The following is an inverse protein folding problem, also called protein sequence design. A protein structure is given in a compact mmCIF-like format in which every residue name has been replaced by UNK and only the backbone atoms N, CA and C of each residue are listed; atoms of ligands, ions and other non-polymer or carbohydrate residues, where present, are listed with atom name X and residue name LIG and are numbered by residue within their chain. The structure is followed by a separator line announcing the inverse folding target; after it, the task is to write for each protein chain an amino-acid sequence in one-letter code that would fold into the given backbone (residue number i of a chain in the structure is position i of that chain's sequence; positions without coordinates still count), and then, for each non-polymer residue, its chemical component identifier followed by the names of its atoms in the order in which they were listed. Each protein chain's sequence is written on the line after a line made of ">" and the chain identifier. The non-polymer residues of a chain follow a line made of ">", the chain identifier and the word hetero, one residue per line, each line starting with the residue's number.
data_IF_973721299589
#
_entry.id   IF_973721299589
#
_cell.length_a   1.000
_cell.length_b   1.000
_cell.length_c   1.000
_cell.angle_alpha   90.00
_cell.angle_beta   90.00
_cell.angle_gamma   90.00
#
_symmetry.space_group_name_H-M   'P 1'
#
loop_
_entity.id
_entity.type
_entity.pdbx_description
1 polymer ?
#
# COMPACT_ATOMS: atom_id res chain seq x y z
N UNK A 1 9.34 22.93 28.79
CA UNK A 1 8.29 23.57 27.77
C UNK A 1 7.71 22.57 27.23
N UNK A 2 6.25 22.40 27.22
CA UNK A 2 6.10 21.17 26.37
C UNK A 2 5.51 21.47 24.52
N UNK A 3 6.32 20.23 24.68
CA UNK A 3 6.34 20.48 23.03
C UNK A 3 5.25 20.64 22.67
N UNK A 4 5.32 21.88 21.55
CA UNK A 4 3.87 21.91 20.79
C UNK A 4 3.21 20.92 20.30
N UNK A 5 1.86 20.45 19.86
CA UNK A 5 1.43 19.66 19.61
C UNK A 5 1.51 19.46 17.94
N UNK A 6 2.01 18.76 17.04
CA UNK A 6 2.23 18.14 15.32
C UNK A 6 0.77 18.62 15.25
N UNK A 7 1.12 19.19 14.13
CA UNK A 7 0.19 19.25 13.09
C UNK A 7 0.24 18.66 11.70
N UNK A 8 -0.13 17.57 11.46
CA UNK A 8 -0.23 16.42 10.20
C UNK A 8 -1.57 16.96 9.35
N UNK A 9 -1.41 17.07 8.17
CA UNK A 9 -1.98 16.74 7.09
C UNK A 9 -2.32 15.12 6.25
N UNK A 10 -2.97 14.76 6.23
CA UNK A 10 -3.48 13.78 5.11
C UNK A 10 -4.21 14.71 4.05
N UNK A 11 -3.18 14.44 3.10
CA UNK A 11 -3.80 15.14 1.66
C UNK A 11 -4.10 13.36 0.59
N UNK A 12 -5.74 13.65 0.19
CA UNK A 12 -5.96 12.39 -0.65
C UNK A 12 -6.83 13.35 -1.76
N UNK A 13 -6.17 12.52 -3.42
CA UNK A 13 -7.02 13.08 -4.00
C UNK A 13 -8.07 12.12 -4.60
N UNK A 14 -9.47 13.01 -5.07
CA UNK A 14 -10.61 12.65 -4.71
C UNK A 14 -11.10 11.48 -6.37
N UNK A 15 -11.33 9.81 -6.32
CA UNK A 15 -11.58 9.44 -7.42
C UNK A 15 -10.04 9.79 -8.49
N UNK A 16 -8.71 9.60 -7.73
CA UNK A 16 -7.91 10.38 -8.16
C UNK A 16 -7.55 10.07 -10.10
N UNK A 17 -8.02 8.88 -10.69
CA UNK A 17 -7.71 7.92 -11.62
C UNK A 17 -8.62 8.55 -12.41
N UNK A 18 -10.08 8.29 -12.31
CA UNK A 18 -11.25 8.54 -12.69
C UNK A 18 -11.42 9.61 -13.06
N UNK A 19 -10.73 10.56 -11.95
CA UNK A 19 -11.06 12.37 -12.16
C UNK A 19 -9.79 12.90 -13.38
N UNK A 20 -8.83 12.27 -13.06
CA UNK A 20 -8.07 12.50 -14.28
C UNK A 20 -8.93 12.22 -15.98
N UNK A 21 -9.48 11.27 -16.10
CA UNK A 21 -9.80 10.33 -17.24
C UNK A 21 -11.20 11.51 -17.73
N UNK A 22 -11.88 11.70 -16.26
CA UNK A 22 -13.13 12.86 -16.82
C UNK A 22 -12.75 14.56 -16.60
N UNK A 23 -11.80 14.74 -16.32
CA UNK A 23 -11.16 16.51 -16.40
C UNK A 23 -10.23 16.00 -17.98
N UNK A 24 -10.03 15.22 -18.67
CA UNK A 24 -8.99 15.03 -19.89
C UNK A 24 -10.27 14.53 -21.35
N UNK A 25 -11.16 14.27 -20.96
CA UNK A 25 -12.11 13.78 -21.81
C UNK A 25 -13.71 14.16 -21.28
N UNK A 26 -13.84 15.48 -21.98
CA UNK A 26 -15.07 16.02 -21.52
C UNK A 26 -16.54 15.23 -21.58
N UNK A 27 -16.41 14.27 -22.65
CA UNK A 27 -17.87 13.10 -22.72
C UNK A 27 -17.64 12.46 -21.63
N UNK A 28 -16.37 12.05 -21.01
CA UNK A 28 -17.12 11.11 -19.17
C UNK A 28 -17.05 11.66 -18.23
N UNK A 29 -17.39 13.45 -18.09
CA UNK A 29 -18.27 13.94 -17.21
C UNK A 29 -19.34 13.62 -16.75
N UNK A 30 -19.74 13.89 -15.63
CA UNK A 30 -21.29 13.21 -15.43
C UNK A 30 -21.44 11.24 -15.08
N UNK A 31 -20.80 10.77 -15.91
CA UNK A 31 -20.79 9.48 -16.19
C UNK A 31 -20.13 9.00 -15.77
N UNK A 32 -20.81 7.31 -15.31
CA UNK A 32 -19.96 6.42 -14.13
C UNK A 32 -18.80 5.77 -14.98
N UNK A 33 -17.60 6.39 -14.54
CA UNK A 33 -16.39 5.95 -15.63
C UNK A 33 -15.80 4.67 -14.28
N UNK A 34 -14.80 4.06 -14.54
CA UNK A 34 -14.28 2.63 -14.53
C UNK A 34 -13.18 2.52 -15.01
N UNK A 35 -11.79 3.31 -14.39
CA UNK A 35 -10.59 2.83 -14.53
C UNK A 35 -9.91 1.42 -14.38
N UNK A 36 -10.14 0.67 -15.36
CA UNK A 36 -9.48 -0.88 -15.54
C UNK A 36 -8.88 -1.43 -16.83
N UNK A 37 -8.25 -2.26 -17.12
CA UNK A 37 -8.31 -2.95 -17.96
C UNK A 37 -9.52 -4.08 -18.13
N UNK A 38 -10.04 -4.16 -19.20
CA UNK A 38 -10.92 -5.53 -20.03
C UNK A 38 -10.34 -6.50 -19.82
N UNK A 39 -11.33 -7.60 -19.38
CA UNK A 39 -10.89 -9.05 -19.05
C UNK A 39 -11.00 -9.67 -17.93
N UNK A 40 -11.39 -10.80 -17.68
CA UNK A 40 -12.46 -11.54 -16.95
C UNK A 40 -10.89 -11.60 -15.20
N UNK A 41 -9.45 -11.36 -15.54
CA UNK A 41 -8.34 -11.30 -14.44
C UNK A 41 -8.44 -9.68 -13.63
N UNK A 42 -9.28 -8.54 -14.69
CA UNK A 42 -8.99 -7.46 -14.36
C UNK A 42 -9.47 -7.08 -13.28
N UNK A 43 -8.89 -6.15 -12.31
CA UNK A 43 -9.14 -5.22 -11.17
C UNK A 43 -9.13 -3.70 -11.84
N UNK A 44 -10.49 -3.03 -10.58
CA UNK A 44 -10.58 -1.77 -10.70
C UNK A 44 -9.44 -0.56 -10.04
N UNK A 45 -8.98 -0.05 -10.89
CA UNK A 45 -7.94 0.76 -10.39
C UNK A 45 -8.34 2.23 -9.60
N UNK A 46 -9.24 2.75 -10.26
CA UNK A 46 -10.05 3.41 -9.62
C UNK A 46 -11.85 3.26 -10.50
N UNK A 47 -12.91 4.22 -9.23
CA UNK A 47 -13.86 4.46 -9.86
C UNK A 47 -14.47 5.99 -9.54
N UNK A 48 -15.25 6.61 -10.37
CA UNK A 48 -15.70 7.65 -10.50
C UNK A 48 -16.70 7.57 -9.06
N UNK A 49 -17.23 8.84 -8.90
CA UNK A 49 -18.66 9.05 -7.83
C UNK A 49 -19.09 8.88 -8.59
N UNK A 50 -19.52 8.57 -9.48
CA UNK A 50 -20.97 8.52 -10.10
C UNK A 50 -20.98 6.67 -10.43
N UNK A 51 -19.67 6.33 -10.57
CA UNK A 51 -20.12 5.10 -10.41
C UNK A 51 -19.55 4.30 -9.25
N UNK A 52 -19.23 4.66 -8.25
CA UNK A 52 -19.32 4.27 -6.80
C UNK A 52 -20.63 4.41 -6.05
N UNK A 53 -21.73 5.24 -6.96
CA UNK A 53 -23.11 5.36 -6.34
C UNK A 53 -23.84 3.99 -6.62
N UNK A 54 -23.45 3.45 -7.20
CA UNK A 54 -23.67 1.52 -7.66
C UNK A 54 -23.08 0.71 -6.79
N UNK A 55 -22.48 1.10 -6.13
CA UNK A 55 -21.65 0.36 -5.03
C UNK A 55 -20.19 -0.57 -5.90
N UNK A 56 -19.21 0.29 -7.10
CA UNK A 56 -18.11 -0.05 -7.99
C UNK A 56 -16.81 0.68 -6.62
N UNK A 57 -15.66 0.03 -6.86
CA UNK A 57 -14.89 0.21 -5.89
C UNK A 57 -13.71 -0.56 -6.20
N UNK A 58 -12.46 0.60 -5.85
CA UNK A 58 -10.96 0.12 -6.18
C UNK A 58 -11.28 -1.34 -5.95
N UNK A 59 -9.85 -1.98 -6.77
CA UNK A 59 -9.36 -3.35 -6.31
C UNK A 59 -10.74 -4.70 -6.04
N UNK A 60 -11.95 -4.13 -6.74
CA UNK A 60 -12.71 -4.64 -6.76
C UNK A 60 -12.58 -5.82 -8.58
N UNK A 61 -12.99 -6.89 -8.49
CA UNK A 61 -12.61 -7.03 -9.89
C UNK A 61 -13.90 -6.65 -11.22
N UNK A 62 -13.10 -6.23 -12.28
CA UNK A 62 -13.42 -5.73 -13.10
C UNK A 62 -15.14 -6.19 -13.84
N UNK A 63 -15.32 -7.27 -13.82
CA UNK A 63 -16.39 -8.22 -14.51
C UNK A 63 -17.41 -8.11 -12.66
N UNK A 64 -16.82 -7.74 -12.17
CA UNK A 64 -18.52 -7.76 -10.72
C UNK A 64 -18.49 -6.42 -11.15
N UNK A 65 -17.99 -5.25 -11.42
CA UNK A 65 -17.90 -3.80 -11.66
C UNK A 65 -19.04 -3.43 -12.43
N UNK A 66 -19.06 -4.43 -13.64
CA UNK A 66 -19.65 -4.32 -14.88
C UNK A 66 -20.79 -4.27 -14.60
N UNK A 67 -21.29 -5.52 -13.91
CA UNK A 67 -22.48 -6.32 -13.44
C UNK A 67 -22.81 -5.03 -12.41
N UNK A 68 -22.48 -4.62 -11.26
CA UNK A 68 -22.85 -3.71 -10.34
C UNK A 68 -23.70 -2.13 -11.30
N UNK A 69 -22.72 -2.32 -12.25
CA UNK A 69 -22.74 -0.99 -13.36
C UNK A 69 -22.70 -0.95 -14.53
N UNK A 70 -23.83 -1.85 -15.35
CA UNK A 70 -23.31 -2.30 -16.87
C UNK A 70 -23.11 -0.70 -17.63
N UNK A 71 -24.00 0.30 -17.43
CA UNK A 71 -23.77 1.79 -18.13
C UNK A 71 -22.22 2.67 -17.57
N UNK A 72 -21.51 1.72 -16.98
CA UNK A 72 -20.17 2.29 -16.52
C UNK A 72 -19.11 2.39 -18.18
N UNK A 73 -18.15 3.46 -18.39
CA UNK A 73 -17.10 3.83 -19.20
C UNK A 73 -16.24 2.95 -18.37
N UNK A 74 -15.61 2.19 -19.08
CA UNK A 74 -14.05 1.47 -18.95
C UNK A 74 -12.69 2.02 -19.55
N UNK A 75 -12.36 2.29 -18.67
CA UNK A 75 -11.00 2.98 -19.51
C UNK A 75 -9.62 2.63 -19.38
N UNK A 76 -9.05 2.20 -20.13
CA UNK A 76 -7.42 1.37 -19.41
C UNK A 76 -6.95 2.25 -19.00
N UNK A 77 -6.05 1.93 -18.11
CA UNK A 77 -5.02 3.10 -17.21
C UNK A 77 -4.15 3.44 -17.71
N UNK A 78 -3.87 5.27 -17.88
CA UNK A 78 -2.28 5.33 -18.08
C UNK A 78 -1.72 5.84 -17.31
N UNK A 79 -0.89 4.95 -16.76
CA UNK A 79 0.26 5.54 -15.38
C UNK A 79 1.19 6.87 -15.51
N UNK A 80 1.37 6.66 -17.33
CA UNK A 80 2.05 7.53 -17.56
C UNK A 80 1.80 9.24 -16.72
N UNK A 81 0.31 9.39 -17.68
CA UNK A 81 -0.57 10.56 -17.34
C UNK A 81 -0.85 11.17 -15.60
N UNK A 82 -0.81 9.55 -15.01
CA UNK A 82 -1.24 9.80 -13.52
C UNK A 82 -0.19 10.26 -12.66
N UNK A 83 1.18 9.52 -13.11
CA UNK A 83 2.27 10.14 -12.68
C UNK A 83 2.66 11.60 -12.47
N UNK A 84 3.05 12.05 -14.31
CA UNK A 84 2.44 13.37 -14.32
C UNK A 84 1.76 14.13 -13.51
N UNK A 85 0.85 14.32 -13.17
CA UNK A 85 -0.19 14.87 -12.69
C UNK A 85 0.22 14.50 -10.93
N UNK A 86 0.30 13.20 -10.57
CA UNK A 86 0.64 13.17 -9.23
C UNK A 86 1.96 14.25 -8.82
N UNK A 87 3.32 14.58 -9.84
CA UNK A 87 4.26 15.26 -9.39
C UNK A 87 3.54 16.79 -9.44
N UNK A 88 2.61 17.27 -10.17
CA UNK A 88 2.42 18.63 -9.96
C UNK A 88 2.09 18.84 -8.37
N UNK A 89 1.30 17.68 -8.28
CA UNK A 89 0.91 17.65 -6.60
C UNK A 89 1.74 18.01 -5.88
N UNK A 90 2.28 16.85 -6.02
CA UNK A 90 4.24 17.08 -4.94
C UNK A 90 4.77 18.41 -4.99
N UNK A 91 4.46 19.07 -6.05
CA UNK A 91 5.20 20.17 -6.24
C UNK A 91 3.99 21.39 -5.53
N UNK A 92 2.78 21.20 -5.28
CA UNK A 92 2.13 22.13 -4.51
C UNK A 92 2.50 21.58 -3.44
N UNK A 93 2.88 20.20 -2.81
CA UNK A 93 3.16 20.64 -1.03
C UNK A 93 4.46 20.74 -0.50
N UNK A 94 5.26 20.57 -1.81
CA UNK A 94 6.48 20.89 -1.48
C UNK A 94 7.02 22.63 -1.47
N UNK A 95 5.74 23.53 -1.78
CA UNK A 95 5.81 24.76 -1.10
C UNK A 95 5.38 25.35 0.11
N UNK A 96 5.11 24.61 0.75
CA UNK A 96 4.46 24.45 2.03
C UNK A 96 5.40 24.04 3.33
N UNK A 97 5.73 22.53 3.20
CA UNK A 97 7.05 21.85 4.06
C UNK A 97 7.54 20.93 3.34
N UNK A 98 8.76 20.57 3.84
CA UNK A 98 9.88 19.57 3.29
C UNK A 98 9.38 18.35 3.80
N UNK A 99 8.66 18.25 5.16
CA UNK A 99 8.33 16.91 5.49
C UNK A 99 7.22 16.23 4.74
N UNK A 100 7.12 15.42 3.89
CA UNK A 100 6.35 15.12 3.11
C UNK A 100 6.74 13.76 2.84
N UNK A 101 5.79 12.85 3.03
CA UNK A 101 5.70 11.03 3.22
C UNK A 101 4.11 10.82 1.66
N UNK A 102 4.82 10.41 1.18
CA UNK A 102 4.25 10.05 0.01
C UNK A 102 3.60 8.66 -0.16
N UNK A 103 2.59 8.23 0.07
CA UNK A 103 1.63 6.72 0.74
C UNK A 103 1.74 6.28 -0.77
N UNK A 104 1.19 7.03 -2.01
CA UNK A 104 0.98 6.28 -3.20
C UNK A 104 0.93 7.59 -4.31
N UNK A 105 0.41 7.37 -5.63
CA UNK A 105 0.52 8.64 -6.32
C UNK A 105 -0.69 9.79 -5.93
N UNK A 106 -1.45 9.26 -5.33
CA UNK A 106 -2.67 10.24 -5.14
C UNK A 106 -2.62 10.81 -3.45
N UNK A 107 -2.10 9.81 -2.51
CA UNK A 107 -1.81 10.27 -1.00
C UNK A 107 -0.65 10.63 -0.37
N UNK A 108 -0.78 11.74 0.37
CA UNK A 108 0.50 11.92 1.40
C UNK A 108 0.48 12.61 2.84
N UNK A 109 1.01 12.24 3.37
CA UNK A 109 1.17 13.48 4.67
C UNK A 109 2.38 14.32 4.83
N UNK A 110 1.81 15.26 5.49
CA UNK A 110 2.55 16.28 5.45
C UNK A 110 2.61 17.22 7.07
N UNK A 111 3.99 17.18 7.67
CA UNK A 111 4.00 17.69 8.64
C UNK A 111 4.08 19.37 8.30
N UNK A 112 3.15 19.78 9.22
CA UNK A 112 2.60 21.71 8.87
C UNK A 112 2.99 22.26 10.29
N UNK A 113 3.91 21.30 10.75
CA UNK A 113 4.04 21.92 12.78
C UNK A 113 4.48 22.96 12.53
N UNK A 114 6.05 23.07 11.34
CA UNK A 114 6.33 24.38 10.53
C UNK A 114 6.41 24.38 9.45
N UNK A 115 5.47 25.73 9.09
CA UNK A 115 5.50 25.78 7.34
C UNK A 115 6.44 26.91 7.27
N UNK A 116 6.44 26.61 5.97
CA UNK A 116 7.56 27.85 4.48
C UNK A 116 6.77 29.13 4.58
N UNK A 117 5.27 28.72 4.69
CA UNK A 117 4.39 29.87 3.46
C UNK A 117 3.76 30.96 5.07
N UNK A 118 4.04 30.72 6.27
CA UNK A 118 3.57 31.86 7.02
C UNK A 118 2.43 31.69 7.27
N UNK A 119 1.41 30.42 6.74
CA UNK A 119 -0.05 30.61 7.25
C UNK A 119 -0.28 30.72 8.20
N UNK A 120 -1.52 30.85 9.37
CA UNK A 120 -1.76 30.99 10.52
C UNK A 120 -1.99 29.70 11.21
N UNK A 121 -2.70 28.43 10.37
CA UNK A 121 -2.90 27.42 10.76
C UNK A 121 -2.62 26.21 9.53
N UNK A 122 -2.74 24.93 10.47
CA UNK A 122 -2.13 23.78 9.18
C UNK A 122 -3.87 24.20 8.41
N UNK A 123 -4.73 24.27 9.37
CA UNK A 123 -6.00 24.37 8.38
C UNK A 123 -6.21 25.45 7.25
N UNK A 124 -5.53 26.79 7.53
CA UNK A 124 -5.08 27.22 6.35
C UNK A 124 -4.71 27.17 5.47
N UNK A 125 -3.31 26.40 5.87
CA UNK A 125 -2.49 25.16 5.14
C UNK A 125 -2.73 24.82 4.26
N UNK A 126 -4.28 23.48 4.81
CA UNK A 126 -4.83 22.56 4.09
C UNK A 126 -5.61 23.69 3.18
N UNK A 127 -6.68 24.02 3.54
CA UNK A 127 -7.45 25.11 2.28
C UNK A 127 -6.34 25.89 0.85
N UNK A 128 -5.05 25.84 1.32
CA UNK A 128 -4.09 27.10 0.39
C UNK A 128 -3.53 25.62 -0.64
N UNK A 129 -3.38 24.91 -0.27
CA UNK A 129 -3.05 23.14 -1.00
C UNK A 129 -4.33 22.68 -1.85
N UNK A 130 -5.12 22.65 -1.33
CA UNK A 130 -6.56 22.29 -2.05
C UNK A 130 -7.29 22.87 -3.08
N UNK A 131 -6.64 24.17 -3.02
CA UNK A 131 -6.85 25.65 -3.67
C UNK A 131 -6.34 25.56 -4.98
N UNK A 132 -5.05 25.57 -4.58
CA UNK A 132 -3.86 25.05 -5.77
C UNK A 132 -4.02 24.20 -6.42
N UNK A 133 -4.01 23.02 -5.59
CA UNK A 133 -4.65 21.52 -6.51
C UNK A 133 -5.76 21.86 -7.67
N UNK A 134 -6.64 22.57 -7.15
CA UNK A 134 -7.98 22.51 -7.79
C UNK A 134 -7.77 23.73 -9.23
N UNK A 135 -6.75 24.81 -8.91
CA UNK A 135 -6.30 25.90 -9.96
C UNK A 135 -5.33 25.15 -10.98
N UNK A 136 -4.61 24.26 -10.13
CA UNK A 136 -3.17 24.40 -11.53
C UNK A 136 -3.65 23.27 -11.69
N UNK A 137 -4.60 21.63 -11.33
CA UNK A 137 -4.61 20.70 -11.77
C UNK A 137 -6.26 20.39 -12.56
N UNK A 138 -7.15 21.23 -12.28
CA UNK A 138 -8.44 21.19 -12.33
C UNK A 138 -9.15 19.66 -11.79
N UNK A 139 -8.57 19.43 -10.58
CA UNK A 139 -8.91 17.71 -9.67
C UNK A 139 -9.20 18.92 -8.42
N UNK A 140 -9.88 17.87 -7.63
CA UNK A 140 -9.88 17.85 -6.02
C UNK A 140 -9.54 16.98 -5.44
N UNK A 141 -8.85 17.62 -4.32
CA UNK A 141 -8.46 16.62 -3.21
C UNK A 141 -9.44 16.46 -2.08
N UNK A 142 -9.25 15.91 -0.71
CA UNK A 142 -10.01 15.97 0.36
C UNK A 142 -8.83 15.91 1.25
N UNK A 143 -8.83 16.29 2.25
CA UNK A 143 -7.68 16.73 3.46
C UNK A 143 -8.33 16.88 4.53
N UNK A 144 -7.16 15.80 5.66
CA UNK A 144 -7.51 16.00 7.05
C UNK A 144 -6.61 16.32 8.10
N UNK A 145 -6.89 17.00 8.91
CA UNK A 145 -6.17 17.66 9.87
C UNK A 145 -6.17 17.16 11.27
N UNK A 146 -4.79 17.27 11.81
CA UNK A 146 -4.97 16.18 13.31
C UNK A 146 -3.76 16.29 13.51
N UNK A 147 -3.72 15.76 14.91
CA UNK A 147 -2.15 15.91 15.58
C UNK A 147 -1.55 14.56 15.01
N UNK A 148 -1.62 13.62 14.65
CA UNK A 148 -0.65 12.52 14.11
C UNK A 148 -1.75 12.41 12.78
N UNK A 149 -0.30 11.19 11.78
CA UNK A 149 -0.67 10.88 10.83
C UNK A 149 -2.25 9.53 10.67
N UNK A 150 -2.21 8.78 11.62
CA UNK A 150 -3.49 8.33 11.85
C UNK A 150 -4.75 8.91 11.84
N UNK A 151 -4.86 10.13 12.89
CA UNK A 151 -5.86 10.74 12.81
C UNK A 151 -6.39 11.52 11.63
N UNK A 152 -5.00 11.87 10.85
CA UNK A 152 -5.42 12.92 9.79
C UNK A 152 -5.56 12.08 8.30
N UNK A 153 -5.49 10.65 8.12
CA UNK A 153 -5.80 9.94 7.32
C UNK A 153 -7.57 9.20 7.37
N UNK A 154 -7.64 9.27 9.01
CA UNK A 154 -9.48 9.32 8.95
C UNK A 154 -9.74 10.20 8.63
N UNK A 155 -9.59 11.59 9.17
CA UNK A 155 -10.20 12.89 9.20
C UNK A 155 -10.32 12.93 7.83
N UNK A 156 -9.42 12.81 6.52
CA UNK A 156 -9.11 13.07 4.76
C UNK A 156 -10.41 12.21 4.39
N UNK A 157 -11.22 11.31 5.11
CA UNK A 157 -12.37 10.18 4.33
C UNK A 157 -13.67 11.12 5.22
N UNK A 158 -13.41 12.10 5.99
CA UNK A 158 -15.12 12.52 6.69
C UNK A 158 -15.79 13.12 5.55
N UNK A 159 -15.05 13.99 5.02
CA UNK A 159 -16.38 14.94 4.12
C UNK A 159 -15.61 14.72 2.50
N UNK A 160 -15.38 13.61 2.14
CA UNK A 160 -14.82 13.37 0.67
C UNK A 160 -16.45 13.43 -0.03
N UNK A 161 -16.38 13.63 -1.08
CA UNK A 161 -15.57 14.47 -1.96
C UNK A 161 -15.38 15.63 -1.63
N UNK A 162 -14.06 16.63 -1.85
CA UNK A 162 -13.75 17.73 -2.02
C UNK A 162 -13.51 18.23 -0.72
N UNK A 163 -13.43 17.69 0.22
CA UNK A 163 -13.74 17.76 1.99
C UNK A 163 -12.74 18.32 2.56
N UNK A 164 -12.59 18.97 3.88
CA UNK A 164 -11.44 19.30 4.89
C UNK A 164 -12.22 18.74 5.61
N UNK A 165 -11.35 18.07 7.13
CA UNK A 165 -11.97 17.77 7.95
C UNK A 165 -10.77 18.02 9.24
N UNK A 166 -10.92 18.53 10.74
CA UNK A 166 -10.31 18.87 11.34
C UNK A 166 -10.15 18.22 12.69
N UNK A 167 -9.53 17.69 13.08
CA UNK A 167 -9.36 16.54 14.43
C UNK A 167 -8.70 17.35 15.66
N UNK A 168 -8.90 18.10 16.47
CA UNK A 168 -8.24 18.93 17.11
C UNK A 168 -7.64 18.03 18.75
N UNK A 169 -6.13 18.18 19.08
CA UNK A 169 -5.98 17.33 20.29
C UNK A 169 -7.22 17.16 21.74
N UNK A 170 -7.94 18.60 21.51
CA UNK A 170 -8.83 18.29 22.80
C UNK A 170 -10.27 17.07 21.96
N UNK A 171 -10.41 17.08 21.09
CA UNK A 171 -11.69 16.34 19.85
C UNK A 171 -11.17 14.80 20.24
N UNK A 172 -10.25 14.50 20.19
CA UNK A 172 -9.83 13.25 19.81
C UNK A 172 -10.37 11.77 20.38
N UNK A 173 -10.57 11.75 21.55
CA UNK A 173 -11.43 10.91 22.33
C UNK A 173 -12.93 11.21 21.88
N UNK A 174 -13.50 11.70 21.74
CA UNK A 174 -14.84 12.04 21.59
C UNK A 174 -14.51 11.69 20.17
N UNK A 175 -14.15 11.80 19.29
CA UNK A 175 -14.33 11.46 17.54
C UNK A 175 -13.99 9.59 17.30
N UNK A 176 -13.09 9.65 17.97
CA UNK A 176 -12.50 8.16 18.00
C UNK A 176 -13.64 7.16 18.55
N UNK A 177 -14.09 7.19 19.84
CA UNK A 177 -14.82 6.41 20.59
C UNK A 177 -16.25 5.34 19.50
N UNK A 178 -16.83 6.52 19.08
CA UNK A 178 -18.36 5.72 18.19
C UNK A 178 -17.48 5.29 16.66
N UNK A 179 -16.18 5.03 16.23
CA UNK A 179 -15.74 4.78 15.44
C UNK A 179 -16.18 3.37 15.03
N UNK A 180 -15.94 2.58 14.37
CA UNK A 180 -16.67 1.38 13.76
C UNK A 180 -15.02 0.97 13.74
N UNK A 181 -14.32 -0.31 14.50
CA UNK A 181 -12.99 -0.30 14.39
C UNK A 181 -12.57 -0.66 13.29
N UNK A 182 -13.15 -1.08 12.11
CA UNK A 182 -12.75 -0.89 10.47
C UNK A 182 -12.44 0.09 9.87
N UNK A 183 -12.54 1.65 10.58
CA UNK A 183 -12.49 2.93 10.38
C UNK A 183 -10.54 2.74 10.62
N UNK A 184 -10.40 2.51 11.67
CA UNK A 184 -8.95 2.10 12.10
C UNK A 184 -8.02 1.88 10.68
N UNK A 185 -7.06 2.27 10.48
CA UNK A 185 -5.92 2.00 9.73
C UNK A 185 -5.70 0.95 9.84
N UNK A 186 -5.26 -1.00 9.04
CA UNK A 186 -4.84 -1.24 9.30
C UNK A 186 -5.99 -2.37 9.79
N UNK A 187 -6.93 -1.86 10.03
CA UNK A 187 -8.29 -3.34 10.51
C UNK A 187 -8.40 -3.22 9.09
N UNK A 188 -8.40 -4.65 8.66
CA UNK A 188 -9.21 -5.07 7.51
C UNK A 188 -10.02 -6.22 7.70
N UNK A 189 -10.95 -6.48 7.03
CA UNK A 189 -12.30 -7.35 6.89
C UNK A 189 -12.12 -8.75 8.04
N UNK A 190 -11.02 -9.56 7.73
CA UNK A 190 -10.21 -10.19 8.67
C UNK A 190 -9.80 -9.76 10.50
N UNK A 191 -9.47 -8.50 10.79
CA UNK A 191 -9.08 -8.13 12.15
C UNK A 191 -10.51 -7.47 12.18
N UNK A 192 -11.40 -7.00 11.55
CA UNK A 192 -12.81 -6.47 11.90
C UNK A 192 -13.64 -7.85 12.56
N UNK A 193 -13.20 -9.48 11.62
CA UNK A 193 -14.27 -9.96 12.08
C UNK A 193 -14.05 -10.97 13.78
N UNK A 194 -12.41 -11.04 13.54
CA UNK A 194 -11.86 -11.50 14.91
C UNK A 194 -11.90 -10.65 16.04
N UNK A 195 -12.33 -9.11 15.95
CA UNK A 195 -12.38 -8.00 16.92
C UNK A 195 -14.06 -8.48 17.37
N UNK A 196 -15.04 -8.34 15.93
CA UNK A 196 -16.27 -8.89 16.69
C UNK A 196 -16.59 -10.45 17.42
N UNK A 197 -15.87 -11.12 16.90
CA UNK A 197 -16.13 -12.72 17.66
C UNK A 197 -15.41 -12.49 19.15
N UNK A 198 -14.78 -11.55 19.55
CA UNK A 198 -14.54 -10.83 21.38
C UNK A 198 -15.61 -9.71 21.85
N UNK A 199 -16.82 -9.52 21.03
CA UNK A 199 -17.52 -8.36 21.37
C UNK A 199 -16.91 -6.72 21.15
N UNK A 200 -15.48 -6.72 20.31
CA UNK A 200 -15.55 -5.48 20.07
C UNK A 200 -15.79 -4.87 18.51
N UNK A 201 -17.04 -3.78 18.69
CA UNK A 201 -17.17 -4.00 17.27
C UNK A 201 -16.78 -1.80 16.75
N UNK A 202 -16.93 -1.06 18.08
CA UNK A 202 -16.24 0.04 17.64
C UNK A 202 -14.66 0.55 19.09
N UNK A 203 -14.39 1.75 18.44
CA UNK A 203 -12.92 2.30 19.06
C UNK A 203 -13.50 2.21 20.58
N UNK A 204 -14.40 2.56 21.17
CA UNK A 204 -14.93 2.27 22.68
C UNK A 204 -14.46 1.43 23.16
N UNK A 205 -15.52 -0.02 22.47
CA UNK A 205 -14.94 -1.37 22.80
C UNK A 205 -13.73 -1.70 22.72
N UNK A 206 -12.83 -1.30 22.15
CA UNK A 206 -11.20 -1.49 22.17
C UNK A 206 -11.16 -1.18 23.63
N UNK A 207 -11.40 -0.01 23.94
CA UNK A 207 -10.95 0.40 25.26
C UNK A 207 -11.51 0.09 26.43
N UNK A 208 -12.62 -0.28 26.54
CA UNK A 208 -13.10 -1.17 27.05
C UNK A 208 -12.54 -2.68 27.45
N UNK A 209 -12.44 -3.26 26.44
CA UNK A 209 -11.72 -4.83 26.28
C UNK A 209 -9.92 -4.20 27.27
N UNK A 210 -9.86 -3.16 27.16
CA UNK A 210 -8.38 -2.81 27.56
C UNK A 210 -7.08 -3.53 27.11
N UNK A 211 -5.80 -2.89 27.06
CA UNK A 211 -4.62 -2.88 26.49
C UNK A 211 -3.95 -4.78 26.77
N UNK A 212 -4.28 -4.85 27.77
CA UNK A 212 -3.99 -6.63 28.29
C UNK A 212 -4.60 -7.36 27.34
N UNK A 213 -5.66 -7.54 27.43
CA UNK A 213 -6.83 -8.60 27.03
C UNK A 213 -6.63 -8.67 24.98
N UNK A 214 -6.17 -7.10 24.98
CA UNK A 214 -5.77 -7.24 23.57
C UNK A 214 -4.45 -7.39 22.85
N UNK A 215 -3.76 -7.46 24.19
CA UNK A 215 -2.29 -8.31 23.51
C UNK A 215 -2.17 -9.37 23.82
N UNK A 216 -3.34 -10.28 24.94
CA UNK A 216 -2.96 -11.79 25.06
C UNK A 216 -3.43 -12.32 23.69
N UNK A 217 -4.62 -11.13 22.97
CA UNK A 217 -5.62 -12.29 21.95
C UNK A 217 -4.04 -12.26 20.81
N UNK A 218 -4.15 -10.49 20.32
CA UNK A 218 -3.73 -10.23 19.01
C UNK A 218 -2.08 -9.84 18.96
N UNK A 219 -1.59 -10.43 20.26
CA UNK A 219 0.03 -9.92 20.09
C UNK A 219 0.43 -8.59 20.59
N UNK A 220 1.38 -7.99 19.74
CA UNK A 220 2.24 -6.61 19.37
C UNK A 220 1.07 -6.14 18.89
N UNK A 221 0.03 -6.66 17.69
CA UNK A 221 -1.61 -5.65 16.74
C UNK A 221 -2.04 -5.27 17.90
N UNK A 222 -2.28 -5.93 19.16
CA UNK A 222 -3.56 -5.93 19.86
C UNK A 222 -3.06 -4.75 20.76
N UNK A 223 -2.03 -4.79 20.98
CA UNK A 223 -0.93 -3.40 21.82
C UNK A 223 -1.20 -2.05 20.95
N UNK A 224 -0.81 -2.14 19.45
CA UNK A 224 -0.99 -1.39 18.62
C UNK A 224 -2.63 -0.30 18.76
N UNK A 225 -3.34 -1.54 18.40
CA UNK A 225 -5.11 -1.36 18.55
C UNK A 225 -5.50 -0.39 19.91
N UNK A 226 -4.88 -0.65 20.85
CA UNK A 226 -4.85 -0.35 21.97
C UNK A 226 -4.36 1.02 22.25
N UNK A 227 -3.65 1.34 21.55
CA UNK A 227 -2.56 2.70 21.21
C UNK A 227 -3.52 3.73 20.64
N UNK A 228 -4.13 2.97 19.49
CA UNK A 228 -4.69 3.35 18.02
C UNK A 228 -6.42 4.07 19.10
N UNK A 229 -6.73 3.64 19.82
CA UNK A 229 -8.19 3.44 20.33
C UNK A 229 -8.05 4.77 21.26
N UNK A 230 -6.75 5.24 21.92
CA UNK A 230 -6.62 6.33 22.36
C UNK A 230 -6.06 7.50 21.55
N UNK A 231 -5.65 7.13 20.42
CA UNK A 231 -5.17 8.50 19.28
C UNK A 231 -3.75 8.61 19.79
N UNK A 232 -2.89 7.31 20.26
CA UNK A 232 -1.87 7.59 20.47
C UNK A 232 -1.30 7.59 19.72
N UNK A 233 -0.20 7.71 18.13
CA UNK A 233 0.73 7.68 17.37
C UNK A 233 1.96 8.82 17.02
N UNK A 234 2.80 8.30 17.18
CA UNK A 234 3.97 9.25 17.58
C UNK A 234 4.67 9.17 16.41
N UNK A 235 4.50 8.00 14.99
CA UNK A 235 5.74 8.14 14.07
C UNK A 235 5.18 9.40 13.18
N UNK A 236 6.48 10.31 13.35
CA UNK A 236 7.04 10.75 12.27
C UNK A 236 6.44 10.65 10.82
N UNK A 237 6.21 11.89 10.06
CA UNK A 237 6.77 11.97 8.69
C UNK A 237 7.62 12.21 8.18
N UNK A 238 7.94 10.94 7.47
CA UNK A 238 9.20 10.19 6.42
C UNK A 238 9.26 10.39 5.36
N UNK A 239 9.94 11.52 4.76
CA UNK A 239 10.05 11.75 3.56
C UNK A 239 11.12 10.77 3.02
N UNK A 240 11.95 10.18 3.46
CA UNK A 240 12.72 8.97 2.93
C UNK A 240 12.10 7.76 3.26
N UNK A 241 12.06 7.15 2.90
CA UNK A 241 11.59 5.30 2.91
C UNK A 241 12.55 4.63 2.73
N UNK A 242 13.20 3.75 2.96
CA UNK A 242 14.53 3.10 2.12
C UNK A 242 13.53 1.79 1.37
N UNK A 243 13.93 2.07 0.31
CA UNK A 243 13.40 0.58 -0.25
C UNK A 243 13.84 -0.74 0.48
N UNK A 244 12.43 -1.82 0.62
CA UNK A 244 12.62 -2.38 1.33
C UNK A 244 12.63 -3.96 0.75
N UNK A 245 11.88 -3.71 -0.72
CA UNK A 245 11.77 -5.02 -1.67
C UNK A 245 11.50 -4.16 -3.08
N UNK A 246 11.80 -4.66 -4.03
CA UNK A 246 11.74 -4.48 -5.61
C UNK A 246 10.96 -5.89 -6.15
N UNK A 247 9.52 -5.75 -6.79
CA UNK A 247 9.35 -6.71 -7.09
C UNK A 247 8.15 -6.81 -7.91
N UNK A 248 7.82 -7.75 -8.90
CA UNK A 248 7.39 -7.53 -10.63
C UNK A 248 6.28 -8.94 -9.77
N UNK A 249 5.03 -9.00 -10.45
CA UNK A 249 4.05 -9.89 -10.66
C UNK A 249 2.85 -9.34 -11.43
N UNK A 250 2.61 -11.43 -12.24
CA UNK A 250 1.48 -10.82 -12.92
C UNK A 250 0.81 -12.03 -12.62
N UNK A 251 -0.86 -12.33 -13.00
CA UNK A 251 -1.48 -12.61 -13.51
C UNK A 251 -1.79 -13.49 -14.78
N UNK A 252 -1.76 -14.96 -14.53
CA UNK A 252 -1.96 -15.75 -16.13
C UNK A 252 -3.22 -15.04 -16.26
N UNK A 253 -3.63 -15.26 -17.97
CA UNK A 253 -5.05 -15.20 -18.67
C UNK A 253 -5.79 -16.73 -18.08
N UNK A 254 -4.86 -17.85 -18.06
CA UNK A 254 -5.63 -19.10 -17.39
C UNK A 254 -4.32 -19.78 -16.22
N UNK A 255 -4.52 -20.37 -15.15
CA UNK A 255 -4.10 -21.22 -14.33
C UNK A 255 -3.37 -22.14 -15.06
N UNK A 256 -1.95 -22.01 -14.79
CA UNK A 256 -1.37 -23.37 -15.14
C UNK A 256 -0.32 -23.98 -14.31
N UNK A 257 -0.05 -25.25 -14.38
CA UNK A 257 0.56 -25.83 -14.01
C UNK A 257 2.33 -25.26 -13.55
N UNK A 258 2.73 -25.70 -12.47
CA UNK A 258 4.16 -25.13 -12.14
C UNK A 258 4.94 -25.53 -12.81
N UNK A 259 5.19 -26.38 -13.92
CA UNK A 259 6.28 -25.99 -14.93
C UNK A 259 5.66 -25.50 -15.92
N UNK A 260 4.98 -24.70 -16.22
CA UNK A 260 4.38 -23.58 -17.39
C UNK A 260 4.93 -22.06 -16.72
N UNK A 261 5.29 -21.62 -16.02
CA UNK A 261 5.61 -20.92 -14.73
C UNK A 261 6.82 -20.23 -15.12
N UNK A 262 7.44 -20.52 -15.64
CA UNK A 262 8.81 -20.41 -16.22
C UNK A 262 9.32 -19.19 -17.15
N UNK A 263 8.42 -19.21 -18.09
CA UNK A 263 8.84 -17.96 -18.98
C UNK A 263 8.40 -16.67 -18.09
N UNK A 264 7.31 -17.20 -17.58
CA UNK A 264 6.89 -15.61 -16.71
C UNK A 264 7.77 -15.17 -15.41
N UNK A 265 8.31 -16.20 -15.07
CA UNK A 265 9.48 -16.24 -14.29
C UNK A 265 10.90 -15.48 -14.60
N UNK A 266 11.01 -15.80 -16.12
CA UNK A 266 11.92 -15.15 -16.65
C UNK A 266 11.35 -13.92 -17.06
N UNK A 267 10.01 -12.84 -18.00
CA UNK A 267 10.06 -12.03 -18.19
C UNK A 267 9.66 -11.02 -17.07
N UNK A 268 9.47 -11.84 -15.80
CA UNK A 268 9.21 -10.68 -14.09
C UNK A 268 10.75 -10.54 -13.82
N UNK A 269 11.27 -11.69 -13.87
CA UNK A 269 12.97 -10.90 -13.46
C UNK A 269 13.54 -10.06 -13.77
N UNK A 270 13.69 -9.91 -14.86
CA UNK A 270 13.85 -8.73 -16.17
C UNK A 270 13.37 -7.33 -15.87
N UNK A 271 12.12 -7.52 -15.21
CA UNK A 271 11.45 -5.87 -15.20
C UNK A 271 11.80 -5.87 -13.55
N UNK A 272 11.82 -6.82 -13.05
CA UNK A 272 12.60 -6.73 -11.35
C UNK A 272 13.34 -6.23 -11.28
N UNK A 273 14.82 -6.79 -12.50
CA UNK A 273 15.80 -6.32 -12.62
C UNK A 273 15.67 -4.95 -12.84
N UNK A 274 15.20 -4.66 -14.16
CA UNK A 274 15.23 -3.05 -14.49
C UNK A 274 14.68 -2.38 -13.26
N UNK A 275 14.00 -2.47 -12.46
CA UNK A 275 13.61 -1.80 -10.86
C UNK A 275 14.49 -1.91 -10.01
N UNK A 276 15.52 -2.64 -10.11
CA UNK A 276 16.34 -2.80 -9.43
C UNK A 276 17.52 -2.15 -9.33
N UNK A 277 18.03 -1.86 -11.31
CA UNK A 277 19.15 -0.96 -11.70
C UNK A 277 18.66 0.40 -11.04
N UNK A 278 17.61 0.90 -11.66
CA UNK A 278 16.69 2.32 -11.03
C UNK A 278 17.03 2.78 -9.76
N UNK A 279 16.79 1.64 -9.05
CA UNK A 279 17.04 1.69 -7.09
C UNK A 279 18.79 2.18 -7.24
N UNK A 280 19.52 1.08 -7.58
CA UNK A 280 20.87 1.24 -7.68
C UNK A 280 21.54 2.85 -8.14
N UNK A 281 20.64 3.30 -9.16
CA UNK A 281 21.00 4.37 -9.34
C UNK A 281 21.25 5.44 -8.49
N UNK A 282 20.05 5.45 -7.61
CA UNK A 282 19.00 6.44 -6.54
C UNK A 282 19.63 6.57 -5.76
N UNK A 283 20.29 5.49 -5.17
CA UNK A 283 20.76 4.86 -3.71
C UNK A 283 22.14 3.91 -4.02
N UNK A 284 23.18 4.29 -5.03
CA UNK A 284 24.64 3.56 -4.91
C UNK A 284 24.70 3.16 -3.74
N UNK A 285 24.69 1.75 -3.67
CA UNK A 285 25.82 0.94 -2.56
C UNK A 285 24.74 0.16 -1.54
N UNK A 286 23.21 0.61 -2.33
CA UNK A 286 22.49 -0.38 -1.27
C UNK A 286 22.29 -1.82 -2.46
N UNK A 287 22.64 -3.08 -2.16
CA UNK A 287 22.45 -4.42 -2.16
C UNK A 287 21.25 -4.91 -2.00
N UNK A 288 20.69 -5.75 -2.55
CA UNK A 288 19.69 -6.60 -2.55
C UNK A 288 19.71 -7.68 -2.45
N UNK A 289 19.79 -8.52 -1.32
CA UNK A 289 20.48 -9.85 -1.22
C UNK A 289 19.54 -11.26 -1.62
N UNK A 290 18.18 -10.89 -1.01
CA UNK A 290 17.48 -12.17 -0.97
C UNK A 290 16.75 -12.32 -2.40
N UNK A 291 16.85 -13.43 -2.94
CA UNK A 291 15.68 -13.28 -4.27
C UNK A 291 14.39 -14.49 -3.88
N UNK A 292 13.00 -13.73 -3.72
CA UNK A 292 12.01 -13.77 -3.77
C UNK A 292 10.77 -14.67 -5.02
N UNK A 293 10.61 -16.24 -4.86
CA UNK A 293 9.60 -16.40 -5.92
C UNK A 293 8.01 -16.46 -4.46
N UNK A 294 7.06 -15.25 -5.26
CA UNK A 294 5.80 -15.59 -4.87
C UNK A 294 4.98 -16.31 -5.95
N UNK A 295 3.83 -17.63 -6.07
CA UNK A 295 3.60 -17.73 -6.09
C UNK A 295 1.81 -17.56 -5.60
N UNK A 296 0.53 -17.88 -6.35
CA UNK A 296 -0.49 -17.66 -6.15
C UNK A 296 -1.32 -19.15 -6.95
N UNK A 297 -1.69 -19.88 -5.93
CA UNK A 297 -2.48 -20.88 -6.49
C UNK A 297 -4.08 -20.31 -6.97
N UNK A 298 -4.67 -21.63 -8.19
CA UNK A 298 -6.26 -20.92 -8.68
C UNK A 298 -7.25 -20.87 -7.45
N UNK A 299 -7.06 -21.47 -6.34
CA UNK A 299 -7.65 -21.71 -5.15
C UNK A 299 -7.30 -20.11 -4.29
N UNK A 300 -6.61 -19.32 -4.50
CA UNK A 300 -5.90 -18.34 -3.65
C UNK A 300 -5.27 -18.15 -3.26
N UNK A 301 -4.22 -19.54 -2.79
CA UNK A 301 -3.27 -19.76 -1.79
C UNK A 301 -2.11 -19.33 -2.40
N UNK A 302 -1.54 -18.21 -0.99
CA UNK A 302 -0.10 -18.09 -1.41
C UNK A 302 1.19 -18.51 -0.67
N UNK A 303 1.72 -18.48 -2.22
CA UNK A 303 3.01 -19.17 -1.42
C UNK A 303 4.45 -18.39 -1.91
N UNK A 304 5.59 -18.23 -1.11
CA UNK A 304 6.18 -17.71 -1.15
C UNK A 304 7.72 -18.48 -0.91
N UNK A 305 8.59 -18.49 -1.78
CA UNK A 305 10.08 -18.87 -1.68
C UNK A 305 11.35 -18.14 -1.42
N UNK A 306 12.11 -18.45 -0.57
CA UNK A 306 13.47 -17.41 -0.57
C UNK A 306 14.30 -17.75 -0.60
N UNK A 307 15.31 -17.04 -1.30
CA UNK A 307 16.78 -17.93 -1.10
C UNK A 307 17.88 -16.44 -0.54
N UNK A 308 18.85 -16.21 -0.02
CA UNK A 308 19.92 -15.25 0.19
C UNK A 308 21.01 -16.05 -0.22
N UNK A 309 21.48 -15.74 -1.41
CA UNK A 309 22.89 -17.26 -1.94
C UNK A 309 23.93 -16.20 -1.13
N UNK A 310 25.27 -16.79 -1.27
CA UNK A 310 26.46 -16.16 -0.95
C UNK A 310 26.95 -15.26 -1.53
N UNK A 311 26.39 -14.65 -2.68
CA UNK A 311 26.68 -13.83 -3.09
C UNK A 311 25.59 -13.23 -3.90
N UNK A 312 25.13 -11.60 -4.08
CA UNK A 312 23.87 -11.03 -4.29
C UNK A 312 23.73 -11.45 -6.32
N UNK A 313 22.56 -11.80 -6.56
CA UNK A 313 22.80 -12.00 -8.18
C UNK A 313 23.09 -10.87 -8.49
N UNK A 314 24.23 -10.52 -9.07
CA UNK A 314 24.82 -10.01 -10.17
C UNK A 314 24.02 -9.47 -11.99
N UNK A 315 23.19 -10.77 -12.15
CA UNK A 315 22.29 -10.50 -13.21
C UNK A 315 21.17 -10.50 -13.45
N UNK A 316 20.56 -10.15 -14.55
CA UNK A 316 19.13 -10.90 -14.65
C UNK A 316 18.73 -12.43 -14.84
N UNK A 317 19.67 -12.67 -15.35
CA UNK A 317 19.86 -13.94 -15.62
C UNK A 317 20.24 -14.85 -13.99
N UNK A 318 20.74 -14.18 -13.40
CA UNK A 318 20.80 -15.27 -12.25
C UNK A 318 20.39 -15.08 -11.43
N UNK A 319 18.98 -14.02 -11.31
CA UNK A 319 18.05 -13.94 -10.94
C UNK A 319 16.98 -14.59 -10.70
N UNK A 320 16.96 -14.87 -12.38
CA UNK A 320 15.41 -15.79 -13.19
C UNK A 320 16.16 -17.13 -13.18
N UNK A 321 17.29 -17.66 -12.91
CA UNK A 321 18.02 -18.67 -12.59
C UNK A 321 17.76 -19.03 -11.45
N UNK A 322 17.98 -18.53 -9.91
CA UNK A 322 17.87 -18.79 -8.88
C UNK A 322 15.94 -18.54 -8.46
N UNK A 323 15.20 -17.89 -8.66
CA UNK A 323 14.00 -17.68 -8.42
C UNK A 323 13.38 -19.10 -9.67
N UNK A 324 13.97 -19.57 -10.60
CA UNK A 324 13.50 -20.84 -11.55
C UNK A 324 13.56 -21.91 -10.34
N UNK A 325 14.73 -22.05 -10.00
CA UNK A 325 15.34 -22.82 -8.41
C UNK A 325 14.24 -23.41 -7.59
N UNK A 326 14.04 -21.83 -7.37
CA UNK A 326 12.93 -21.60 -6.18
C UNK A 326 11.22 -22.37 -6.44
N UNK A 327 10.92 -22.86 -7.36
CA UNK A 327 10.10 -23.59 -7.88
C UNK A 327 10.02 -25.14 -7.41
N UNK A 328 11.37 -25.54 -7.57
CA UNK A 328 11.72 -26.77 -6.65
C UNK A 328 11.45 -27.55 -5.54
N UNK A 329 10.94 -26.10 -4.58
CA UNK A 329 10.76 -25.84 -3.21
C UNK A 329 9.12 -26.03 -2.99
N UNK A 330 8.75 -26.08 -4.12
CA UNK A 330 6.95 -25.89 -4.01
C UNK A 330 7.11 -27.16 -3.57
N UNK A 331 6.05 -27.98 -2.49
CA UNK A 331 5.46 -29.02 -2.50
C UNK A 331 4.19 -29.35 -2.34
N UNK A 332 3.67 -29.09 -3.58
CA UNK A 332 1.91 -29.14 -3.53
C UNK A 332 1.59 -30.03 -4.78
N UNK A 333 0.93 -30.99 -4.28
CA UNK A 333 0.29 -32.06 -5.87
C UNK A 333 0.76 -31.65 -7.28
N UNK A 334 1.02 -32.35 -8.06
CA UNK A 334 1.48 -32.08 -9.28
C UNK A 334 0.16 -31.42 -10.29
N UNK A 335 -0.88 -31.85 -9.60
CA UNK A 335 -1.86 -31.08 -10.29
C UNK A 335 -2.71 -30.04 -10.27
N UNK A 336 -1.96 -29.46 -8.81
CA UNK A 336 -2.02 -27.88 -8.61
C UNK A 336 -1.88 -26.54 -9.68
N UNK A 337 -3.16 -25.71 -10.16
CA UNK A 337 -2.92 -25.00 -11.08
C UNK A 337 -2.44 -23.47 -10.12
N UNK A 338 -1.47 -22.55 -11.16
CA UNK A 338 -1.27 -21.41 -10.53
C UNK A 338 -1.52 -20.49 -11.18
N UNK A 339 -2.00 -19.21 -10.59
CA UNK A 339 -3.02 -18.15 -11.02
C UNK A 339 -1.63 -17.25 -11.29
N UNK A 340 -0.82 -16.87 -10.36
CA UNK A 340 0.12 -15.48 -10.80
C UNK A 340 1.20 -16.37 -10.20
N UNK A 341 1.96 -15.07 -11.01
CA UNK A 341 3.80 -15.51 -10.74
C UNK A 341 4.31 -14.47 -9.98
N UNK A 342 4.98 -14.27 -9.14
CA UNK A 342 5.99 -12.96 -9.05
C UNK A 342 7.67 -13.10 -8.55
N UNK A 343 8.09 -12.20 -9.07
CA UNK A 343 9.55 -12.30 -8.83
C UNK A 343 9.92 -10.82 -7.81
N UNK A 344 10.90 -10.72 -7.11
CA UNK A 344 10.92 -9.95 -5.87
C UNK A 344 12.51 -10.25 -5.84
N UNK A 345 12.91 -9.24 -5.36
CA UNK A 345 14.62 -8.74 -4.70
C UNK A 345 14.54 -8.13 -3.28
N UNK A 346 14.99 -8.39 -2.14
CA UNK A 346 14.60 -7.86 -1.11
C UNK A 346 16.17 -7.69 -0.11
N UNK A 347 15.99 -7.73 1.32
CA UNK A 347 16.83 -7.89 1.31
C UNK A 347 18.23 -7.05 1.62
N UNK A 348 18.03 -5.76 1.23
CA UNK A 348 18.89 -4.82 1.16
C UNK A 348 19.57 -4.17 2.21
N UNK A 349 21.15 -4.51 2.27
CA UNK A 349 21.61 -3.83 2.69
C UNK A 349 23.03 -2.90 2.19
N UNK A 350 23.68 -2.14 2.98
CA UNK A 350 25.09 -2.12 2.54
C UNK A 350 25.83 -2.46 1.83
N UNK A 351 26.94 -2.08 0.86
CA UNK A 351 27.52 -3.12 0.24
C UNK A 351 28.86 -3.83 0.91
N UNK A 352 28.89 -2.71 2.06
CA UNK A 352 30.12 -3.23 2.76
C UNK A 352 29.57 -4.42 3.67
N UNK A 353 28.81 -4.07 4.74
CA UNK A 353 27.75 -5.41 5.51
C UNK A 353 27.46 -6.78 4.34
N UNK A 354 26.60 -6.48 2.87
CA UNK A 354 26.48 -7.38 2.34
C UNK A 354 27.57 -8.17 2.50
N UNK A 355 28.90 -7.86 2.13
CA UNK A 355 30.50 -8.92 1.87
C UNK A 355 30.52 -9.36 2.78
N UNK A 356 31.03 -8.31 3.79
CA UNK A 356 31.67 -9.04 4.95
C UNK A 356 30.87 -10.21 5.69
N UNK A 357 29.64 -9.97 5.66
CA UNK A 357 28.81 -11.36 6.22
C UNK A 357 28.49 -12.53 5.37
N UNK A 358 28.87 -12.59 3.99
CA UNK A 358 29.18 -13.90 2.86
C UNK A 358 30.32 -14.31 3.76
N UNK A 359 31.85 -13.76 3.92
CA UNK A 359 32.83 -14.20 4.60
C UNK A 359 32.88 -14.91 5.70
N UNK A 360 32.23 -14.93 6.28
CA UNK A 360 31.82 -15.76 7.66
C UNK A 360 30.79 -17.15 7.37
N UNK A 361 30.51 -17.04 6.26
CA UNK A 361 29.63 -18.24 5.53
C UNK A 361 30.54 -19.19 5.03
N UNK A 362 31.61 -18.40 4.40
CA UNK A 362 32.62 -18.80 3.33
C UNK A 362 33.82 -20.11 4.55
N UNK A 363 33.74 -19.64 5.80
CA UNK A 363 33.97 -20.54 6.84
C UNK A 363 33.44 -21.56 7.51
N UNK A 364 32.74 -22.24 6.65
CA UNK A 364 32.23 -23.84 7.21
C UNK A 364 31.47 -23.45 8.23
N UNK A 365 30.14 -23.42 8.00
CA UNK A 365 28.69 -24.40 8.18
C UNK A 365 28.68 -25.80 7.48
N UNK A 366 28.31 -26.89 7.60
CA UNK A 366 27.10 -28.04 7.15
C UNK A 366 25.70 -27.23 7.44
N UNK A 367 24.93 -27.15 6.19
CA UNK A 367 23.66 -27.46 6.91
C UNK A 367 22.54 -27.79 7.57
N UNK A 368 22.23 -27.72 8.91
CA UNK A 368 21.84 -28.00 9.40
C UNK A 368 20.22 -27.93 8.97
N UNK A 369 19.46 -28.66 8.66
CA UNK A 369 18.16 -28.56 8.46
C UNK A 369 17.14 -28.29 9.44
N UNK A 370 16.39 -27.12 10.10
CA UNK A 370 15.53 -26.54 10.89
C UNK A 370 15.04 -25.19 10.97
N UNK A 371 14.27 -24.84 10.60
CA UNK A 371 13.72 -23.36 10.96
C UNK A 371 12.49 -23.48 10.15
N UNK A 372 11.18 -23.84 10.73
CA UNK A 372 9.95 -23.91 10.34
C UNK A 372 9.51 -22.41 11.00
N UNK A 373 8.65 -22.16 10.37
CA UNK A 373 7.54 -21.08 10.72
C UNK A 373 7.56 -19.84 10.80
N UNK A 374 7.11 -18.88 9.56
CA UNK A 374 5.81 -18.05 9.95
C UNK A 374 5.27 -18.48 8.88
N UNK A 375 4.29 -18.67 8.89
CA UNK A 375 2.57 -18.77 8.21
C UNK A 375 1.89 -17.57 8.34
N UNK A 376 1.86 -16.92 7.44
CA UNK A 376 0.70 -15.73 7.57
C UNK A 376 -0.55 -16.10 6.70
N UNK A 377 -1.15 -16.61 7.71
CA UNK A 377 -2.95 -17.34 7.38
C UNK A 377 -3.43 -15.86 6.77
N UNK A 378 -3.34 -16.14 5.48
CA UNK A 378 -4.79 -15.25 4.82
C UNK A 378 -5.53 -16.23 4.42
N UNK A 379 -6.26 -16.84 4.72
CA UNK A 379 -7.18 -17.63 3.96
C UNK A 379 -8.71 -16.89 4.48
N UNK A 380 -9.65 -16.58 3.59
CA UNK A 380 -10.88 -16.37 3.11
C UNK A 380 -11.41 -15.07 2.85
N UNK A 381 -11.76 -15.17 1.19
CA UNK A 381 -12.58 -14.29 1.01
C UNK A 381 -13.54 -15.49 -0.04
N UNK A 382 -14.71 -15.85 0.52
CA UNK A 382 -16.00 -15.92 -0.22
C UNK A 382 -16.93 -14.88 0.75
N UNK A 383 -17.62 -14.74 -0.91
CA UNK A 383 -19.07 -14.11 -0.86
C UNK A 383 -19.17 -12.47 -0.90
#
# INVERSE_FOLDING_TARGET
>A
MSVPPRKVLHIDMDAFYASVEQRDEPSLRGRPVVVAWRGARSVVCAASYEARVFGVRSAMPAVRAERLCPQAVFVPPDFVRYKAVSRQVREIFARHTDLIEPLSLDEAYLDVTATKTGLPSATATAQAIRAAIREETELTASAGVAPNKFLAKIASDWNKPDGLFVVKPHQVEAFLAPLPVGRLPGVGKVMERKLADVGVATVADLRALGGEALEQRFGRWGRRLHELAYGLDDHPVEPERPTLQISSEDTFERDVPLERTGDGIRALAGKTWAGYRRELQRRPGRIARTVVLKLKTSDFRILTRSLTPPQPPASERELADIASALRLRVELPADTLYRLVGVGLSGFAEEGEALAQSDLFAAGFELDAGMDSFAADEAGLED
#
